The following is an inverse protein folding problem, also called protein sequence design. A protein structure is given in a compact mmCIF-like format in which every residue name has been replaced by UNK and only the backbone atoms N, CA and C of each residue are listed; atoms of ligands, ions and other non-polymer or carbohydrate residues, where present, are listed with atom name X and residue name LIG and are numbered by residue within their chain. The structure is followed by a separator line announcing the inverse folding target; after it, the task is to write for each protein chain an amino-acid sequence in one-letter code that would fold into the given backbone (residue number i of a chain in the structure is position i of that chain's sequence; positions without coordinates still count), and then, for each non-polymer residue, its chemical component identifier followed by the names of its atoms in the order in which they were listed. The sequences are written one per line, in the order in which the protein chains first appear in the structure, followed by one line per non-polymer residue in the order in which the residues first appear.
data_IF_354432124379
#
_entry.id   IF_354432124379
#
_cell.length_a   1.000
_cell.length_b   1.000
_cell.length_c   1.000
_cell.angle_alpha   90.00
_cell.angle_beta   90.00
_cell.angle_gamma   90.00
#
_symmetry.space_group_name_H-M   'P 1'
#
loop_
_entity.id
_entity.type
_entity.pdbx_description
1 polymer ?
#
# COMPACT_ATOMS: atom_id res chain seq x y z
N UNK A 1 -6.28 -9.10 7.67
CA UNK A 1 -5.20 -8.59 7.27
C UNK A 1 -4.50 -7.93 7.86
N UNK A 2 -3.44 -8.23 7.40
CA UNK A 2 -2.11 -7.47 8.19
C UNK A 2 -2.07 -7.95 9.93
N UNK A 3 -2.92 -7.17 10.88
CA UNK A 3 -2.98 -7.47 12.07
C UNK A 3 -3.17 -8.82 12.31
N UNK A 4 -4.29 -9.77 11.93
CA UNK A 4 -4.01 -11.14 11.96
C UNK A 4 -2.59 -11.89 11.40
N UNK A 5 -1.94 -11.38 10.78
CA UNK A 5 -0.32 -12.07 10.49
C UNK A 5 0.32 -12.34 11.83
N UNK A 6 0.17 -11.45 12.30
CA UNK A 6 1.19 -11.35 13.68
C UNK A 6 0.51 -12.05 14.74
N UNK A 7 -0.72 -12.32 14.59
CA UNK A 7 -1.39 -13.39 16.17
C UNK A 7 -1.66 -14.55 15.72
N UNK A 8 -1.70 -15.27 14.40
CA UNK A 8 -1.72 -16.34 14.13
C UNK A 8 -0.84 -17.44 14.30
N UNK A 9 0.82 -16.56 14.25
CA UNK A 9 2.16 -17.97 14.39
C UNK A 9 2.74 -17.25 15.36
N UNK A 10 2.94 -16.13 16.18
CA UNK A 10 3.57 -15.94 17.68
C UNK A 10 4.93 -15.33 17.37
N UNK A 11 4.97 -15.34 16.44
CA UNK A 11 6.33 -15.19 15.78
C UNK A 11 6.73 -13.40 15.25
N UNK A 12 7.88 -12.79 15.64
CA UNK A 12 7.86 -11.19 14.88
C UNK A 12 8.42 -11.60 13.67
N UNK A 13 8.12 -11.92 12.62
CA UNK A 13 8.19 -12.07 11.55
C UNK A 13 7.36 -11.30 10.67
N UNK A 14 8.46 -10.87 9.50
CA UNK A 14 7.20 -10.42 8.26
C UNK A 14 6.80 -11.44 7.44
N UNK A 15 5.45 -11.47 7.02
CA UNK A 15 4.60 -12.08 6.11
C UNK A 15 4.09 -11.70 5.06
N UNK A 16 4.28 -12.58 3.33
CA UNK A 16 3.30 -12.17 2.85
C UNK A 16 2.34 -12.49 2.78
N UNK A 17 1.09 -11.34 3.00
CA UNK A 17 -0.07 -11.11 3.36
C UNK A 17 -0.73 -12.00 1.77
N UNK A 18 -1.57 -12.82 2.00
CA UNK A 18 -2.41 -13.19 0.52
C UNK A 18 -4.22 -13.28 0.83
N UNK A 19 -4.63 -12.50 -0.53
CA UNK A 19 -6.32 -12.46 0.43
C UNK A 19 -6.91 -11.27 -0.36
N UNK A 20 -7.98 -10.95 -0.97
CA UNK A 20 -8.38 -9.33 -1.49
C UNK A 20 -7.33 -8.58 -2.06
N UNK A 21 -7.56 -7.39 -1.82
CA UNK A 21 -6.55 -6.69 -2.86
C UNK A 21 -4.66 -6.98 -2.67
N UNK A 22 -4.60 -7.51 -1.63
CA UNK A 22 -3.33 -8.02 -1.23
C UNK A 22 -2.94 -8.88 -2.79
N UNK A 23 -3.86 -9.52 -3.58
CA UNK A 23 -3.74 -10.10 -4.49
C UNK A 23 -2.89 -9.30 -5.65
N UNK A 24 -3.50 -8.18 -5.86
CA UNK A 24 -2.88 -6.94 -6.85
C UNK A 24 -1.79 -6.31 -6.37
N UNK A 25 -1.86 -6.03 -5.29
CA UNK A 25 -1.06 -4.88 -4.80
C UNK A 25 -0.48 -5.45 -3.50
N UNK A 26 1.04 -4.91 -3.01
CA UNK A 26 1.47 -4.81 -2.26
C UNK A 26 0.87 -4.11 -0.71
N UNK A 27 0.60 -3.05 -0.88
CA UNK A 27 0.39 -1.83 0.14
C UNK A 27 -0.96 -1.82 -0.21
N UNK A 28 -1.99 -2.55 -0.25
CA UNK A 28 -3.43 -2.02 -0.61
C UNK A 28 -4.06 -0.57 0.62
N UNK A 29 -3.38 -0.73 2.12
CA UNK A 29 -3.29 0.38 2.56
C UNK A 29 -3.32 1.54 2.09
N UNK A 30 -2.17 1.66 1.80
CA UNK A 30 -1.88 3.38 0.82
C UNK A 30 -2.90 3.49 -0.14
N UNK A 31 -2.98 2.68 -0.87
CA UNK A 31 -3.91 3.06 -1.81
C UNK A 31 -5.39 3.21 -1.79
N UNK A 32 -5.95 2.81 -0.58
CA UNK A 32 -7.27 3.51 0.42
C UNK A 32 -6.65 4.69 0.79
N UNK A 33 -5.81 4.95 1.57
CA UNK A 33 -5.81 6.08 2.04
C UNK A 33 -5.43 7.08 0.90
N UNK A 34 -4.49 6.95 -0.18
CA UNK A 34 -4.63 8.18 -1.71
C UNK A 34 -6.11 8.36 -2.13
N UNK A 35 -6.97 7.24 -2.07
CA UNK A 35 -8.44 7.45 -2.57
C UNK A 35 -9.18 8.20 -1.28
N UNK A 36 -8.88 7.82 -0.24
CA UNK A 36 -9.49 8.72 0.58
C UNK A 36 -9.15 10.24 0.52
N UNK A 37 -7.94 10.70 0.83
CA UNK A 37 -6.91 11.80 0.27
C UNK A 37 -7.48 12.43 -0.93
N UNK A 38 -7.62 12.22 -1.87
CA UNK A 38 -8.05 12.42 -2.91
C UNK A 38 -10.11 12.81 -3.25
N UNK A 39 -10.56 12.13 -2.69
CA UNK A 39 -11.58 12.09 -2.10
C UNK A 39 -12.41 13.42 -1.33
N UNK A 40 -11.21 13.76 -0.18
CA UNK A 40 -11.44 14.42 1.02
C UNK A 40 -10.80 15.66 -0.15
N UNK A 41 -10.15 16.09 -0.94
CA UNK A 41 -9.65 16.98 -1.86
C UNK A 41 -11.15 17.62 -2.41
N UNK A 42 -11.29 16.56 -3.19
CA UNK A 42 -12.77 17.14 -4.38
C UNK A 42 -13.86 17.17 -3.01
N UNK A 43 -14.13 16.62 -2.22
CA UNK A 43 -15.55 17.14 -1.24
C UNK A 43 -15.38 18.79 -0.43
N UNK A 44 -13.77 18.88 -0.19
CA UNK A 44 -13.34 19.90 0.54
C UNK A 44 -13.32 21.50 -0.56
N UNK A 45 -13.08 20.71 -2.15
CA UNK A 45 -12.45 21.73 -3.06
C UNK A 45 -11.55 23.15 -2.76
N UNK A 46 -11.12 22.45 -1.89
CA UNK A 46 -10.07 23.25 -1.17
C UNK A 46 -8.17 23.32 -1.79
N UNK A 47 -7.69 24.45 -1.58
CA UNK A 47 -6.21 24.58 -2.55
C UNK A 47 -5.43 23.59 -1.44
N UNK A 48 -5.45 23.86 0.07
CA UNK A 48 -5.09 23.32 0.80
C UNK A 48 -5.00 21.70 0.85
N UNK A 49 -6.59 21.39 0.74
CA UNK A 49 -6.80 19.72 0.54
C UNK A 49 -5.80 19.52 -0.52
N UNK A 50 -6.10 19.83 -1.50
CA UNK A 50 -5.36 19.31 -3.12
C UNK A 50 -3.59 19.19 -2.72
N UNK A 51 -3.33 20.32 -2.41
CA UNK A 51 -1.80 20.22 -1.48
C UNK A 51 -1.44 19.15 -0.91
N UNK A 52 -2.47 19.15 0.30
CA UNK A 52 -2.04 17.85 1.10
C UNK A 52 -2.43 16.57 0.81
N UNK A 53 -3.24 16.02 -0.61
CA UNK A 53 -3.42 15.16 -1.03
C UNK A 53 -1.98 14.83 -2.29
N UNK A 54 -1.85 15.97 -2.62
CA UNK A 54 -0.25 15.35 -3.46
C UNK A 54 0.64 15.01 -2.91
N UNK A 55 1.38 16.21 -1.41
CA UNK A 55 1.78 15.15 -0.69
C UNK A 55 2.16 14.55 -0.03
N UNK A 56 0.92 14.09 0.83
CA UNK A 56 0.63 12.37 1.03
C UNK A 56 0.60 11.52 0.09
N UNK A 57 0.38 11.73 -1.27
CA UNK A 57 0.38 10.76 -2.38
C UNK A 57 1.94 10.18 -2.56
N UNK A 58 2.57 11.64 -2.41
CA UNK A 58 3.87 11.16 -2.91
C UNK A 58 5.03 10.75 -2.28
N UNK A 59 4.36 10.59 -0.79
CA UNK A 59 5.20 10.35 0.95
C UNK A 59 4.62 8.54 0.20
N UNK A 60 3.43 8.46 -0.01
CA UNK A 60 2.78 6.54 0.20
C UNK A 60 3.51 6.50 -1.17
N UNK A 61 3.56 6.66 -2.00
CA UNK A 61 4.02 6.34 -3.70
C UNK A 61 5.51 5.51 -2.99
N UNK A 62 6.45 6.46 -2.59
CA UNK A 62 7.44 6.15 -2.21
C UNK A 62 8.13 5.35 -1.34
N UNK A 63 7.24 5.34 -0.46
CA UNK A 63 7.05 4.06 0.83
C UNK A 63 7.09 3.04 0.63
N UNK A 64 5.86 3.18 -0.22
CA UNK A 64 5.17 1.54 -1.13
C UNK A 64 6.09 0.95 -2.15
N UNK A 65 6.60 1.56 -2.51
CA UNK A 65 8.14 1.42 -3.51
C UNK A 65 8.99 0.61 -3.07
N UNK A 66 9.53 1.31 -2.14
CA UNK A 66 10.27 1.03 -0.97
C UNK A 66 10.17 -0.50 0.00
N UNK A 67 8.88 -0.91 0.07
CA UNK A 67 8.06 -1.93 0.78
C UNK A 67 8.35 -3.03 -0.24
N UNK A 68 7.39 -2.91 -1.43
CA UNK A 68 7.49 -3.47 -2.50
C UNK A 68 9.03 -3.97 -3.02
N UNK A 69 9.85 -3.29 -3.15
CA UNK A 69 11.44 -3.76 -3.41
C UNK A 69 11.75 -4.60 -2.29
N UNK A 70 11.59 -4.29 -0.73
CA UNK A 70 11.96 -5.17 0.17
C UNK A 70 11.18 -6.23 0.29
N UNK A 71 10.33 -6.69 -0.31
CA UNK A 71 9.37 -7.83 0.08
C UNK A 71 10.19 -8.75 -1.16
N UNK A 72 10.32 -7.98 -2.29
CA UNK A 72 11.07 -8.85 -3.53
C UNK A 72 12.46 -9.55 -3.04
N UNK A 73 13.36 -8.72 -2.07
CA UNK A 73 14.50 -8.95 -1.91
C UNK A 73 14.27 -9.92 -0.41
N UNK A 74 13.59 -9.92 -0.06
CA UNK A 74 13.71 -10.59 1.21
C UNK A 74 12.83 -12.23 1.27
N UNK A 75 11.49 -12.12 0.02
CA UNK A 75 11.39 -13.65 -0.17
C UNK A 75 11.34 -14.06 -1.52
N UNK A 76 11.83 -15.16 -1.49
CA UNK A 76 11.74 -15.95 -2.57
C UNK A 76 10.25 -16.23 -3.74
N UNK A 77 9.36 -16.55 -2.72
CA UNK A 77 8.06 -16.92 -3.57
C UNK A 77 6.88 -15.65 -3.53
N UNK A 78 7.97 -14.44 -3.87
CA UNK A 78 7.12 -13.39 -3.72
C UNK A 78 6.34 -13.30 -5.11
N UNK A 79 5.00 -13.20 -5.17
CA UNK A 79 4.12 -13.27 -6.43
C UNK A 79 4.53 -12.38 -7.62
N UNK A 80 4.84 -12.66 -8.54
CA UNK A 80 5.48 -11.78 -9.75
C UNK A 80 4.59 -10.38 -10.38
N UNK A 81 3.51 -11.05 -9.90
CA UNK A 81 2.50 -10.15 -10.56
C UNK A 81 1.71 -8.71 -9.92
N UNK A 82 2.17 -8.97 -8.87
CA UNK A 82 1.49 -8.22 -7.52
C UNK A 82 3.10 -6.88 -8.31
N UNK A 83 1.72 -5.94 -7.88
CA UNK A 83 2.04 -4.01 -7.90
C UNK A 83 2.26 -3.59 -6.97
N UNK A 84 2.74 -2.45 -6.60
CA UNK A 84 3.41 -1.79 -5.31
C UNK A 84 2.15 -1.05 -4.90
N UNK A 85 1.43 -0.22 -5.32
CA UNK A 85 0.26 0.70 -4.62
C UNK A 85 -1.39 0.34 -5.84
N UNK A 86 -1.18 0.66 -6.78
CA UNK A 86 -2.19 1.06 -7.87
C UNK A 86 -1.91 -0.41 -8.16
N UNK A 87 -3.39 -1.03 -8.58
CA UNK A 87 -4.04 -2.03 -9.29
C UNK A 87 -3.76 -2.18 -10.51
N UNK A 88 -2.75 -3.29 -10.95
CA UNK A 88 -2.28 -2.90 -12.81
C UNK A 88 -1.70 -1.98 -13.46
N UNK A 89 -1.51 -1.19 -12.72
CA UNK A 89 -0.78 0.20 -12.90
C UNK A 89 1.47 0.15 -12.72
N UNK A 90 0.80 0.64 -10.91
CA UNK A 90 2.40 0.61 -10.25
C UNK A 90 2.28 0.08 -9.15
#
# INVERSE_FOLDING_TARGET
MLRSLRKTRGCVGYYIPYGGLFELVSCPNYFGELVQWIGWALATWSLAGFVWACFSAATFLARAHHNHMWYKENFENYPPNRKAVIPFLY
#
